data_IF_484968279204
#
_entry.id   IF_484968279204
#
_cell.length_a   1.000
_cell.length_b   1.000
_cell.length_c   1.000
_cell.angle_alpha   90.00
_cell.angle_beta   90.00
_cell.angle_gamma   90.00
#
_symmetry.space_group_name_H-M   'P 1'
#
loop_
_entity.id
_entity.type
_entity.pdbx_description
1 polymer ?
#
# COMPACT_ATOMS: atom_id res chain seq x y z
N UNK A 1 16.31 13.50 -7.46
CA UNK A 1 14.63 13.65 -7.75
C UNK A 1 13.63 12.87 -7.50
N UNK A 2 12.80 13.49 -6.89
CA UNK A 2 11.26 12.89 -6.82
C UNK A 2 10.49 12.10 -7.65
N UNK A 3 10.60 10.48 -7.60
CA UNK A 3 9.78 9.98 -8.36
C UNK A 3 9.00 9.19 -7.73
N UNK A 4 7.74 8.88 -7.94
CA UNK A 4 6.50 8.47 -7.36
C UNK A 4 5.59 7.27 -8.28
N UNK A 5 5.50 6.30 -8.00
CA UNK A 5 4.68 5.44 -8.66
C UNK A 5 3.19 5.13 -8.37
N UNK A 6 2.48 5.95 -9.11
CA UNK A 6 0.60 5.50 -8.96
C UNK A 6 0.28 4.56 -9.66
N UNK A 7 -0.31 3.88 -8.38
CA UNK A 7 -0.93 2.49 -8.33
C UNK A 7 -2.52 2.58 -8.38
N UNK A 8 -2.92 2.21 -9.50
CA UNK A 8 -4.22 2.05 -9.91
C UNK A 8 -5.31 0.58 -9.74
N UNK A 9 -6.46 1.49 -9.37
CA UNK A 9 -7.40 0.12 -9.61
C UNK A 9 -7.92 -0.52 -10.98
N UNK A 10 -8.41 -1.66 -11.00
CA UNK A 10 -9.13 -1.72 -12.18
C UNK A 10 -10.15 -1.01 -12.84
N UNK A 11 -10.56 -0.57 -12.11
CA UNK A 11 -11.49 0.54 -12.55
C UNK A 11 -10.98 1.92 -13.12
N UNK A 12 -9.67 2.07 -12.99
CA UNK A 12 -9.00 3.23 -13.15
C UNK A 12 -8.56 4.13 -12.14
N UNK A 13 -9.20 4.39 -10.97
CA UNK A 13 -8.82 4.99 -10.07
C UNK A 13 -7.46 4.91 -9.27
N UNK A 14 -7.58 5.92 -8.75
CA UNK A 14 -5.86 6.19 -8.07
C UNK A 14 -6.32 6.06 -7.05
N UNK A 15 -5.52 4.13 -6.65
CA UNK A 15 -5.67 3.34 -4.96
C UNK A 15 -4.79 3.92 -4.21
N UNK A 16 -3.42 4.04 -4.84
CA UNK A 16 -2.27 4.36 -3.80
C UNK A 16 -1.15 5.36 -4.94
N UNK A 17 -0.89 6.09 -4.19
CA UNK A 17 0.92 6.71 -4.62
C UNK A 17 2.06 6.05 -3.57
N UNK A 18 2.81 5.62 -4.53
CA UNK A 18 4.18 4.89 -3.37
C UNK A 18 5.44 5.86 -3.81
N UNK A 19 6.57 6.19 -2.92
CA UNK A 19 7.61 6.61 -3.59
C UNK A 19 8.44 5.72 -3.23
N UNK A 20 9.97 5.87 -4.40
CA UNK A 20 10.62 5.44 -4.65
C UNK A 20 11.34 4.59 -3.18
N UNK A 21 11.49 5.68 -2.53
CA UNK A 21 11.84 5.59 -0.96
C UNK A 21 11.53 4.34 0.14
N UNK A 22 10.19 4.07 -0.08
CA UNK A 22 8.96 3.09 0.19
C UNK A 22 9.40 1.92 -0.32
N UNK A 23 9.06 1.94 -1.72
CA UNK A 23 9.85 0.80 -2.47
C UNK A 23 11.00 -0.16 -2.08
N UNK A 24 12.28 0.88 -1.79
CA UNK A 24 13.53 0.89 -1.20
C UNK A 24 13.76 -0.03 -0.06
N UNK A 25 12.75 0.68 1.20
CA UNK A 25 12.66 0.29 2.56
C UNK A 25 12.04 -1.18 2.46
N UNK A 26 11.03 -1.40 1.69
CA UNK A 26 10.00 -2.29 1.30
C UNK A 26 11.48 -3.59 0.90
N UNK A 27 11.84 -3.48 0.15
CA UNK A 27 13.08 -4.62 -0.85
C UNK A 27 14.02 -4.96 0.46
N UNK A 28 14.76 -4.23 1.54
CA UNK A 28 15.32 -4.52 2.33
C UNK A 28 14.72 -5.17 3.26
N UNK A 29 13.54 -5.00 3.76
CA UNK A 29 13.20 -5.62 4.85
C UNK A 29 12.73 -7.06 3.97
N UNK A 30 12.58 -7.00 2.67
CA UNK A 30 11.77 -8.88 2.38
C UNK A 30 13.44 -9.36 2.34
N UNK A 31 14.89 -8.99 2.03
CA UNK A 31 16.09 -9.60 2.44
C UNK A 31 16.35 -9.81 3.50
N UNK A 32 16.00 -9.19 4.75
CA UNK A 32 16.13 -9.04 6.21
C UNK A 32 15.25 -10.17 6.75
N UNK A 33 14.08 -10.14 6.35
CA UNK A 33 12.70 -10.79 6.99
C UNK A 33 12.21 -11.53 5.81
N UNK A 34 12.08 -11.91 5.10
CA UNK A 34 11.54 -12.54 4.27
C UNK A 34 10.45 -13.47 5.19
N UNK A 35 10.42 -14.23 5.99
CA UNK A 35 9.33 -14.85 6.45
C UNK A 35 7.98 -14.11 6.59
N UNK A 36 8.51 -12.82 6.50
CA UNK A 36 6.80 -11.54 6.53
C UNK A 36 5.88 -11.74 5.21
N UNK A 37 7.03 -11.59 4.29
CA UNK A 37 6.21 -11.50 2.93
C UNK A 37 5.72 -12.60 2.35
N UNK A 38 6.33 -14.16 2.79
CA UNK A 38 5.92 -15.76 2.21
C UNK A 38 4.32 -15.70 1.92
N UNK A 39 3.82 -15.84 1.07
CA UNK A 39 2.40 -16.17 0.45
C UNK A 39 1.41 -17.00 1.17
N UNK A 40 2.38 -17.16 2.54
CA UNK A 40 1.66 -18.68 3.22
C UNK A 40 0.41 -18.57 4.05
N UNK A 41 -0.79 -17.14 4.16
CA UNK A 41 -1.08 -17.02 5.20
C UNK A 41 -2.35 -17.58 5.28
N UNK A 42 -2.87 -18.75 5.03
CA UNK A 42 -4.20 -19.36 4.96
C UNK A 42 -4.78 -18.91 6.04
N UNK A 43 -5.22 -17.61 6.56
CA UNK A 43 -5.90 -17.25 7.38
C UNK A 43 -5.47 -16.03 8.32
N UNK A 44 -4.67 -14.81 7.69
CA UNK A 44 -4.64 -13.69 7.53
C UNK A 44 -6.03 -12.45 7.31
N UNK A 45 -6.67 -12.42 8.27
CA UNK A 45 -7.97 -11.68 7.77
C UNK A 45 -6.96 -10.67 6.81
N UNK A 46 -7.82 -10.17 5.75
CA UNK A 46 -7.43 -8.36 4.66
C UNK A 46 -7.36 -7.77 6.01
N UNK A 47 -6.47 -6.96 6.31
CA UNK A 47 -6.36 -5.77 6.63
C UNK A 47 -7.41 -4.95 5.86
N UNK A 48 -8.47 -5.05 6.53
CA UNK A 48 -10.17 -4.28 6.37
C UNK A 48 -9.24 -3.32 6.75
N UNK A 49 -9.48 -2.15 5.78
CA UNK A 49 -9.21 -0.77 6.34
C UNK A 49 -10.13 -0.44 7.25
N UNK A 50 -9.21 0.14 8.71
CA UNK A 50 -10.00 0.43 9.52
C UNK A 50 -10.74 1.84 9.09
N UNK A 51 -12.24 1.52 9.28
CA UNK A 51 -12.51 2.98 8.66
C UNK A 51 -12.38 4.15 9.32
N UNK A 52 -11.77 4.88 8.82
CA UNK A 52 -11.37 5.71 9.47
C UNK A 52 -10.98 7.09 8.51
N UNK A 53 -11.21 7.22 7.51
CA UNK A 53 -11.16 8.52 6.63
C UNK A 53 -12.69 8.50 5.54
N UNK A 54 -13.61 8.63 6.68
CA UNK A 54 -14.66 9.32 5.46
C UNK A 54 -14.88 10.48 6.89
N UNK A 55 -14.47 12.06 6.49
CA UNK A 55 -14.84 12.97 7.10
C UNK A 55 -14.51 13.96 5.73
N UNK A 56 -15.23 14.33 5.07
CA UNK A 56 -15.73 15.31 4.26
C UNK A 56 -14.53 16.40 3.41
N UNK A 57 -14.09 16.08 1.98
CA UNK A 57 -14.11 16.89 1.01
C UNK A 57 -15.51 17.79 1.17
N UNK A 58 -15.46 19.04 1.82
CA UNK A 58 -15.69 20.23 0.96
C UNK A 58 -16.74 20.35 -0.30
N UNK A 59 -17.78 21.05 0.06
CA UNK A 59 -19.15 21.57 -0.84
C UNK A 59 -18.80 23.20 -0.61
N UNK A 60 -18.43 23.60 -2.10
CA UNK A 60 -19.10 25.38 -2.07
C UNK A 60 -18.26 26.62 -1.22
#
# INVERSE_FOLDING_TARGET
MMHEVKVYDNSGKLKKVISIKALHIRSKKQLDTPALFLKNKKGRRSWSKSAKDQAKSETQ
#
